data_IF_393759438368
#
_entry.id   IF_393759438368
#
_cell.length_a   1.000
_cell.length_b   1.000
_cell.length_c   1.000
_cell.angle_alpha   90.00
_cell.angle_beta   90.00
_cell.angle_gamma   90.00
#
_symmetry.space_group_name_H-M   'P 1'
#
loop_
_entity.id
_entity.type
_entity.pdbx_description
1 polymer ?
#
# COMPACT_ATOMS: atom_id res chain seq x y z
N UNK A 1 -46.55 -4.36 -10.79
CA UNK A 1 -45.89 -3.67 -10.32
C UNK A 1 -45.76 -2.12 -10.25
N UNK A 2 -45.25 -1.67 -9.06
CA UNK A 2 -45.77 0.25 -8.86
C UNK A 2 -44.30 0.50 -9.63
N UNK A 3 -44.76 1.67 -10.24
CA UNK A 3 -43.08 2.31 -10.91
C UNK A 3 -42.15 2.46 -9.96
N UNK A 4 -42.66 2.96 -9.01
CA UNK A 4 -42.10 4.17 -7.77
C UNK A 4 -40.88 2.77 -7.31
N UNK A 5 -41.79 1.78 -6.86
CA UNK A 5 -41.15 0.46 -5.97
C UNK A 5 -39.77 -0.02 -7.29
N UNK A 6 -39.97 -0.24 -8.20
CA UNK A 6 -39.00 -0.50 -9.43
C UNK A 6 -38.15 0.46 -9.83
N UNK A 7 -38.62 1.85 -9.73
CA UNK A 7 -37.28 2.85 -9.52
C UNK A 7 -36.31 2.76 -8.15
N UNK A 8 -36.85 2.41 -7.05
CA UNK A 8 -35.89 2.40 -5.74
C UNK A 8 -35.50 1.32 -5.82
N UNK A 9 -35.73 0.00 -6.04
CA UNK A 9 -34.92 -1.46 -6.28
C UNK A 9 -33.51 -1.10 -7.43
N UNK A 10 -34.10 -0.10 -8.44
CA UNK A 10 -33.02 -0.51 -9.73
C UNK A 10 -31.68 0.76 -9.12
N UNK A 11 -32.98 2.06 -8.34
CA UNK A 11 -31.41 3.13 -7.99
C UNK A 11 -30.83 2.33 -6.90
N UNK A 12 -31.45 1.34 -5.90
CA UNK A 12 -29.86 0.37 -4.83
C UNK A 12 -29.37 -0.80 -5.78
N UNK A 13 -29.69 -0.97 -6.90
CA UNK A 13 -28.54 -2.25 -7.91
C UNK A 13 -28.03 -1.27 -8.30
N UNK A 14 -27.94 0.35 -8.82
CA UNK A 14 -27.18 1.18 -9.44
C UNK A 14 -26.05 1.49 -8.62
N UNK A 15 -26.72 1.57 -7.57
CA UNK A 15 -25.85 2.66 -6.41
C UNK A 15 -24.81 1.25 -5.73
N UNK A 16 -25.31 0.21 -5.77
CA UNK A 16 -24.30 -1.12 -5.67
C UNK A 16 -23.61 -1.51 -6.50
N UNK A 17 -23.55 -0.78 -7.45
CA UNK A 17 -22.97 -1.29 -8.88
C UNK A 17 -23.22 -3.11 -9.73
N UNK A 18 -24.70 -3.38 -8.66
CA UNK A 18 -24.92 -4.53 -9.85
C UNK A 18 -25.32 -4.47 -11.34
N UNK A 19 -25.96 -3.03 -11.46
CA UNK A 19 -26.57 -2.55 -12.56
C UNK A 19 -25.52 -1.62 -12.94
N UNK A 20 -25.46 -1.70 -14.40
CA UNK A 20 -24.34 -0.45 -14.95
C UNK A 20 -25.84 -0.03 -15.96
N UNK A 21 -25.89 1.46 -15.28
CA UNK A 21 -27.10 2.26 -15.68
C UNK A 21 -27.12 3.36 -14.64
N UNK A 22 -28.32 4.34 -15.90
CA UNK A 22 -28.98 5.69 -15.21
C UNK A 22 -29.92 5.53 -15.35
N UNK A 23 -31.18 5.74 -14.41
CA UNK A 23 -31.89 6.12 -14.33
C UNK A 23 -32.14 7.78 -14.63
N UNK A 24 -33.25 8.03 -15.88
CA UNK A 24 -34.53 9.19 -15.99
C UNK A 24 -35.33 8.72 -15.59
N UNK A 25 -35.98 9.95 -14.16
CA UNK A 25 -37.10 9.90 -13.42
C UNK A 25 -38.16 10.25 -13.75
N UNK A 26 -38.19 10.75 -15.43
CA UNK A 26 -39.13 11.98 -15.71
C UNK A 26 -39.84 10.79 -17.20
N UNK A 27 -39.03 10.60 -17.67
CA UNK A 27 -39.28 9.86 -19.17
C UNK A 27 -39.89 8.22 -18.08
N UNK A 28 -39.30 7.80 -17.04
CA UNK A 28 -39.30 6.74 -16.75
C UNK A 28 -38.50 5.77 -17.46
N UNK A 29 -36.78 5.70 -18.01
CA UNK A 29 -36.21 4.91 -19.08
C UNK A 29 -35.03 4.95 -18.24
N UNK A 30 -34.85 3.64 -18.04
CA UNK A 30 -33.30 3.44 -17.88
C UNK A 30 -32.35 3.09 -19.25
N UNK A 31 -31.36 4.27 -18.89
CA UNK A 31 -30.03 3.96 -19.98
C UNK A 31 -28.67 2.89 -19.65
N UNK A 32 -28.77 2.27 -20.29
CA UNK A 32 -27.41 0.95 -19.96
C UNK A 32 -26.59 2.25 -20.19
N UNK A 33 -25.31 2.49 -18.75
CA UNK A 33 -24.28 2.70 -19.00
C UNK A 33 -23.14 1.87 -19.80
N UNK A 34 -22.07 2.11 -20.40
CA UNK A 34 -21.50 1.70 -20.88
C UNK A 34 -20.25 2.54 -20.38
N UNK A 35 -19.06 2.02 -19.28
CA UNK A 35 -18.00 2.67 -18.55
C UNK A 35 -17.26 2.66 -20.24
N UNK A 36 -16.21 4.09 -19.68
CA UNK A 36 -15.60 4.08 -21.28
C UNK A 36 -14.49 3.89 -20.51
N UNK A 37 -13.67 2.62 -20.75
CA UNK A 37 -12.56 1.89 -20.45
C UNK A 37 -11.39 2.60 -20.92
N UNK A 38 -11.47 3.78 -21.80
CA UNK A 38 -10.29 4.62 -21.92
C UNK A 38 -10.31 5.90 -21.02
N UNK A 39 -11.08 6.53 -20.50
CA UNK A 39 -11.14 7.02 -19.10
C UNK A 39 -10.63 6.18 -17.75
N UNK A 40 -11.48 5.05 -17.90
CA UNK A 40 -10.68 4.57 -16.59
C UNK A 40 -9.41 4.33 -16.41
N UNK A 41 -8.38 3.68 -17.60
CA UNK A 41 -7.35 3.32 -17.69
C UNK A 41 -6.32 4.66 -17.52
N UNK A 42 -6.63 6.04 -18.01
CA UNK A 42 -6.56 6.89 -17.79
C UNK A 42 -6.13 7.46 -16.47
N UNK A 43 -7.34 7.66 -15.62
CA UNK A 43 -7.69 7.84 -14.33
C UNK A 43 -6.66 6.93 -13.36
N UNK A 44 -6.86 5.63 -14.08
CA UNK A 44 -5.87 4.47 -12.94
C UNK A 44 -4.30 4.59 -13.26
N UNK A 45 -3.67 5.02 -14.59
CA UNK A 45 -2.69 5.43 -14.30
C UNK A 45 -2.07 6.68 -14.24
N UNK A 46 -2.80 7.81 -14.09
CA UNK A 46 -2.79 8.63 -13.46
C UNK A 46 -2.33 8.81 -11.87
N UNK A 47 -3.31 8.33 -11.22
CA UNK A 47 -3.28 7.66 -10.17
C UNK A 47 -1.95 6.67 -9.17
N UNK A 48 -2.01 6.02 -10.50
CA UNK A 48 -0.88 5.06 -9.99
C UNK A 48 0.70 5.90 -9.93
N UNK A 49 0.71 6.84 -10.95
CA UNK A 49 1.75 7.60 -11.20
C UNK A 49 1.78 8.40 -9.61
N UNK A 50 1.07 9.08 -9.46
CA UNK A 50 0.98 9.93 -8.55
C UNK A 50 1.55 9.33 -6.94
N UNK A 51 1.12 8.30 -6.89
CA UNK A 51 0.85 6.66 -5.55
C UNK A 51 3.06 6.52 -5.63
N UNK A 52 3.45 6.12 -7.26
CA UNK A 52 4.46 6.26 -7.43
C UNK A 52 5.87 6.77 -6.96
N UNK A 53 5.32 8.56 -7.27
CA UNK A 53 6.56 9.36 -6.90
C UNK A 53 6.34 9.99 -5.39
N UNK A 54 5.06 9.18 -5.03
CA UNK A 54 5.20 9.47 -3.60
C UNK A 54 6.30 8.63 -2.95
N UNK A 55 6.04 7.39 -3.02
CA UNK A 55 6.59 5.85 -2.45
C UNK A 55 8.06 6.47 -3.05
N UNK A 56 8.70 6.85 -3.99
CA UNK A 56 10.12 6.84 -4.29
C UNK A 56 11.04 7.77 -3.83
N UNK A 57 10.01 9.49 -3.00
CA UNK A 57 10.43 10.19 -2.38
C UNK A 57 10.61 9.74 -1.12
N UNK A 58 9.77 8.93 -0.48
CA UNK A 58 9.75 8.38 0.48
C UNK A 58 11.05 7.32 1.16
N UNK A 59 11.29 6.65 -0.38
CA UNK A 59 12.47 5.95 -0.60
C UNK A 59 13.73 6.77 -0.23
N UNK A 60 13.65 7.82 -0.98
CA UNK A 60 14.75 8.27 -1.42
C UNK A 60 15.07 8.79 0.61
N UNK A 61 14.38 9.50 0.90
CA UNK A 61 14.26 10.41 2.35
C UNK A 61 14.92 8.89 3.06
N UNK A 62 14.58 7.91 3.32
CA UNK A 62 14.93 7.21 3.92
C UNK A 62 16.33 6.51 3.35
N UNK A 63 16.28 6.24 2.58
CA UNK A 63 18.25 6.19 1.95
C UNK A 63 19.06 7.37 2.26
N UNK A 64 18.23 8.76 2.40
CA UNK A 64 19.65 9.73 2.83
C UNK A 64 19.58 10.03 4.38
N UNK A 65 18.72 9.35 5.29
CA UNK A 65 18.32 9.49 6.97
C UNK A 65 19.93 7.80 7.09
N UNK A 66 19.73 6.81 5.54
CA UNK A 66 20.48 5.74 6.81
C UNK A 66 22.00 6.13 6.26
N UNK A 67 22.63 7.23 5.40
CA UNK A 67 23.61 7.63 4.73
C UNK A 67 24.18 8.45 6.28
N UNK A 68 22.82 9.18 6.76
CA UNK A 68 23.76 9.89 7.64
C UNK A 68 23.94 9.38 9.15
N UNK A 69 23.46 8.02 9.14
CA UNK A 69 23.11 7.20 10.50
C UNK A 69 22.42 7.98 11.29
N UNK A 70 21.31 8.50 10.74
CA UNK A 70 20.16 9.07 11.42
C UNK A 70 19.21 7.52 11.81
N UNK A 71 19.58 6.84 12.58
CA UNK A 71 18.41 5.54 12.99
C UNK A 71 17.65 5.25 13.78
N UNK A 72 16.34 5.00 14.46
CA UNK A 72 15.97 5.14 15.63
C UNK A 72 16.48 4.04 16.15
N UNK A 73 17.48 4.04 17.63
CA UNK A 73 17.57 3.27 18.12
C UNK A 73 16.48 2.78 19.49
N UNK A 74 15.31 1.61 19.37
CA UNK A 74 14.68 1.26 19.83
C UNK A 74 15.18 0.84 20.99
N UNK A 75 14.60 1.93 22.26
CA UNK A 75 14.94 1.31 24.06
C UNK A 75 13.90 0.09 23.73
N UNK A 76 15.09 -0.87 24.26
CA UNK A 76 15.22 -2.11 24.70
C UNK A 76 14.14 -2.99 25.52
N UNK A 77 12.97 -2.69 25.40
CA UNK A 77 12.02 -2.78 26.23
C UNK A 77 10.88 -4.15 25.72
N UNK A 78 10.35 -4.12 24.33
CA UNK A 78 9.51 -5.15 23.33
C UNK A 78 10.40 -6.20 22.35
N UNK A 79 11.51 -6.61 22.11
CA UNK A 79 11.98 -7.17 21.41
C UNK A 79 12.78 -7.90 22.06
N UNK A 80 12.54 -9.42 21.71
CA UNK A 80 13.52 -10.85 22.12
C UNK A 80 15.36 -10.32 21.71
N UNK A 81 15.73 -11.22 22.39
CA UNK A 81 17.41 -11.57 22.13
C UNK A 81 17.58 -11.86 20.37
N UNK A 82 17.87 -10.82 19.95
CA UNK A 82 18.45 -10.92 18.45
C UNK A 82 19.81 -11.51 18.69
N UNK A 83 20.17 -12.28 18.19
CA UNK A 83 20.91 -13.66 17.69
C UNK A 83 22.03 -12.74 17.08
N UNK A 84 22.18 -11.62 16.68
CA UNK A 84 23.59 -11.04 15.58
C UNK A 84 24.71 -10.54 16.75
N UNK A 85 24.90 -10.58 18.11
CA UNK A 85 26.24 -9.83 19.02
C UNK A 85 26.75 -11.72 19.58
N UNK A 86 26.82 -12.87 19.22
CA UNK A 86 27.61 -14.01 19.83
C UNK A 86 28.49 -14.19 18.75
N UNK A 87 28.47 -13.93 17.52
CA UNK A 87 29.63 -14.07 16.48
C UNK A 87 30.77 -13.58 16.79
N UNK A 88 30.40 -12.16 17.11
CA UNK A 88 31.54 -11.63 17.23
C UNK A 88 32.43 -11.84 18.32
N UNK A 89 32.32 -12.06 19.35
CA UNK A 89 33.29 -12.60 20.43
C UNK A 89 33.60 -14.03 20.45
N UNK A 90 33.12 -14.61 19.90
CA UNK A 90 34.22 -15.69 19.45
C UNK A 90 35.14 -15.83 18.20
N UNK A 91 35.42 -14.84 17.38
CA UNK A 91 36.66 -14.42 16.57
C UNK A 91 38.04 -13.98 17.32
N UNK A 92 37.10 -12.99 18.21
CA UNK A 92 38.08 -12.25 18.93
C UNK A 92 39.01 -13.40 20.12
N UNK A 93 38.63 -14.03 20.30
CA UNK A 93 38.80 -15.02 21.61
C UNK A 93 39.81 -16.05 21.26
N UNK A 94 39.52 -16.39 19.90
CA UNK A 94 40.22 -17.31 19.34
C UNK A 94 41.82 -16.59 19.02
N UNK A 95 42.07 -15.72 18.34
CA UNK A 95 43.02 -14.78 17.81
C UNK A 95 43.78 -14.28 19.10
N UNK A 96 43.37 -14.69 20.58
CA UNK A 96 43.66 -14.19 21.47
C UNK A 96 44.92 -15.15 22.00
N UNK A 97 44.33 -16.63 22.00
CA UNK A 97 45.08 -17.82 22.03
C UNK A 97 46.24 -18.22 21.42
N UNK A 98 46.55 -17.89 20.43
CA UNK A 98 46.92 -18.18 19.70
C UNK A 98 48.75 -17.28 19.45
N UNK A 99 48.21 -16.33 20.20
CA UNK A 99 49.91 -15.45 19.99
C UNK A 99 50.65 -15.46 21.47
N UNK A 100 50.02 -16.54 22.15
CA UNK A 100 50.67 -16.57 23.57
C UNK A 100 51.14 -17.94 23.83
N UNK A 101 51.59 -18.47 22.74
CA UNK A 101 51.99 -19.99 22.85
C UNK A 101 53.31 -19.83 21.39
N UNK A 102 53.79 -18.84 20.95
CA UNK A 102 55.20 -19.01 21.05
C UNK A 102 56.49 -18.02 21.59
#
# INVERSE_FOLDING_TARGET
FQVDQLERELAKLIGSGQIEARIDSHNKVLYARHDDQRSATFTKALRMGDEYMRDTKALLLRINLMRHDFIVKGNGETLGPSKSSRQDRQDRAAFSSESMAM
#
